data_IF_135862617066
#
_entry.id   IF_135862617066
#
_cell.length_a   1.000
_cell.length_b   1.000
_cell.length_c   1.000
_cell.angle_alpha   90.00
_cell.angle_beta   90.00
_cell.angle_gamma   90.00
#
_symmetry.space_group_name_H-M   'P 1'
#
loop_
_entity.id
_entity.type
_entity.pdbx_description
1 polymer ?
#
# COMPACT_ATOMS: atom_id res chain seq x y z
N UNK A 1 2.34 -31.01 -1.33
CA UNK A 1 2.26 -29.46 -0.90
C UNK A 1 3.15 -28.49 -1.36
N UNK A 2 2.68 -27.33 -2.09
CA UNK A 2 3.67 -26.56 -2.53
C UNK A 2 3.75 -25.61 -1.78
N UNK A 3 5.32 -25.89 -1.61
CA UNK A 3 5.78 -24.64 -0.38
C UNK A 3 6.39 -23.26 -1.05
N UNK A 4 5.19 -22.01 -0.86
CA UNK A 4 5.43 -21.05 -1.76
C UNK A 4 6.42 -20.29 -1.48
N UNK A 5 8.12 -20.66 -0.50
CA UNK A 5 9.19 -20.21 -0.54
C UNK A 5 8.73 -18.58 -0.26
N UNK A 6 8.67 -18.58 0.52
CA UNK A 6 8.75 -17.39 1.62
C UNK A 6 9.42 -17.27 2.24
N UNK A 7 10.65 -16.42 2.70
CA UNK A 7 11.55 -16.01 3.77
C UNK A 7 11.58 -14.43 4.40
N UNK A 8 11.56 -14.37 5.52
CA UNK A 8 12.26 -13.45 6.16
C UNK A 8 13.21 -12.93 5.94
N UNK A 9 13.25 -11.47 5.78
CA UNK A 9 14.19 -10.82 5.28
C UNK A 9 15.10 -9.66 6.24
N UNK A 10 14.01 -9.07 7.40
CA UNK A 10 14.85 -8.75 8.36
C UNK A 10 14.69 -9.46 9.33
N UNK A 11 15.92 -9.64 10.32
CA UNK A 11 16.06 -10.26 11.58
C UNK A 11 16.66 -9.00 12.86
N UNK A 12 16.97 -7.62 12.25
CA UNK A 12 16.85 -6.75 13.16
C UNK A 12 15.57 -6.41 13.84
N UNK A 13 15.86 -5.84 15.32
CA UNK A 13 14.97 -5.14 15.54
C UNK A 13 14.06 -4.26 15.37
N UNK A 14 13.06 -4.28 14.84
CA UNK A 14 12.16 -3.11 14.13
C UNK A 14 11.38 -2.24 15.19
N UNK A 15 11.33 -2.79 16.29
CA UNK A 15 10.41 -1.67 17.64
C UNK A 15 11.36 -1.78 18.76
N UNK A 16 11.17 -0.45 19.50
CA UNK A 16 12.01 -0.14 20.37
C UNK A 16 11.32 0.46 21.46
N UNK A 17 11.21 0.42 22.69
CA UNK A 17 10.82 1.52 23.66
C UNK A 17 11.83 1.47 24.70
N UNK A 18 12.24 2.17 25.55
CA UNK A 18 13.65 2.36 26.39
C UNK A 18 14.36 1.43 26.17
N UNK A 19 14.69 -0.02 26.66
CA UNK A 19 15.77 -0.69 26.48
C UNK A 19 15.05 -2.06 25.66
N UNK A 20 13.41 -1.96 25.66
CA UNK A 20 13.16 -3.21 25.00
C UNK A 20 13.03 -3.29 23.25
N UNK A 21 13.54 -4.34 23.10
CA UNK A 21 13.95 -4.35 21.30
C UNK A 21 13.35 -5.75 20.94
N UNK A 22 12.31 -5.58 19.76
CA UNK A 22 11.81 -6.73 19.13
C UNK A 22 11.77 -6.57 17.61
N UNK A 23 11.62 -7.61 17.12
CA UNK A 23 11.38 -8.09 15.76
C UNK A 23 10.03 -8.23 15.31
N UNK A 24 9.14 -7.33 15.39
CA UNK A 24 7.55 -7.74 15.10
C UNK A 24 6.98 -7.14 13.85
N UNK A 25 7.99 -6.46 13.05
CA UNK A 25 7.31 -5.96 11.81
C UNK A 25 7.82 -6.64 10.93
N UNK A 26 7.95 -7.99 10.03
CA UNK A 26 8.14 -8.59 9.05
C UNK A 26 7.92 -8.40 7.27
N UNK A 27 8.62 -8.51 6.82
CA UNK A 27 8.75 -8.57 5.31
C UNK A 27 8.95 -10.46 5.31
N UNK A 28 8.43 -10.56 3.91
CA UNK A 28 8.90 -12.13 3.24
C UNK A 28 8.68 -11.92 1.95
N UNK A 29 9.18 -12.65 1.15
CA UNK A 29 9.74 -12.58 0.41
C UNK A 29 10.17 -14.37 -0.68
N UNK A 30 9.63 -14.24 -1.50
CA UNK A 30 10.07 -15.17 -2.23
C UNK A 30 11.33 -15.53 -2.96
N UNK A 31 12.22 -16.81 -2.53
CA UNK A 31 13.14 -16.79 -3.11
C UNK A 31 14.18 -16.57 -3.37
N UNK A 32 13.66 -15.89 -4.92
CA UNK A 32 14.20 -16.10 -6.28
C UNK A 32 14.14 -14.07 -6.65
N UNK A 33 14.23 -13.62 -5.71
CA UNK A 33 14.08 -12.45 -5.13
C UNK A 33 15.76 -11.74 -4.62
N UNK A 34 16.83 -11.09 -5.13
CA UNK A 34 17.33 -10.28 -4.16
C UNK A 34 17.21 -9.48 -3.93
N UNK A 35 16.91 -9.03 -2.47
CA UNK A 35 16.55 -7.97 -1.73
C UNK A 35 17.31 -7.28 -0.79
N UNK A 36 17.88 -6.28 -0.78
CA UNK A 36 18.70 -5.23 0.44
C UNK A 36 17.58 -4.84 1.19
N UNK A 37 17.59 -5.23 2.66
CA UNK A 37 16.52 -4.59 3.62
C UNK A 37 17.60 -3.96 4.32
N UNK A 38 17.24 -3.49 5.01
CA UNK A 38 17.91 -2.16 6.44
C UNK A 38 16.60 -1.78 7.57
N UNK A 39 17.21 -1.78 8.36
CA UNK A 39 16.40 -0.84 9.49
C UNK A 39 16.55 0.19 9.64
N UNK A 40 15.83 1.90 9.73
CA UNK A 40 16.47 2.71 10.01
C UNK A 40 16.14 3.19 11.51
N UNK A 41 16.79 2.84 12.30
CA UNK A 41 15.95 3.85 13.60
C UNK A 41 15.66 5.35 13.31
N UNK A 42 14.49 5.38 14.13
CA UNK A 42 13.36 6.83 13.82
C UNK A 42 13.34 6.94 15.55
N UNK A 43 13.45 8.91 15.28
CA UNK A 43 13.11 9.09 16.64
C UNK A 43 11.50 9.78 16.83
N UNK A 44 10.85 9.46 16.28
CA UNK A 44 9.35 9.98 15.63
C UNK A 44 8.52 8.83 16.11
N UNK A 45 9.03 7.33 16.42
CA UNK A 45 7.93 6.36 16.44
C UNK A 45 8.66 5.15 17.54
N UNK A 46 7.90 4.50 18.21
CA UNK A 46 8.59 3.45 18.57
C UNK A 46 8.98 2.27 17.66
N UNK A 47 8.28 2.03 16.08
CA UNK A 47 9.02 1.49 15.03
C UNK A 47 9.64 2.10 14.19
N UNK A 48 11.25 1.83 13.97
CA UNK A 48 11.77 1.91 12.77
C UNK A 48 11.21 2.00 11.74
N UNK A 49 12.03 2.70 10.99
CA UNK A 49 11.46 2.70 9.64
C UNK A 49 12.34 1.34 8.79
N UNK A 50 11.62 1.17 7.94
CA UNK A 50 12.10 -0.15 6.93
C UNK A 50 12.31 -0.16 5.90
N UNK A 51 13.80 0.15 4.85
CA UNK A 51 14.26 0.03 3.81
C UNK A 51 14.60 -1.25 2.78
N UNK A 52 13.78 -1.30 1.93
CA UNK A 52 13.81 -2.59 1.32
C UNK A 52 13.71 -2.45 -0.61
N UNK A 53 15.01 -2.72 -1.13
CA UNK A 53 14.87 -2.76 -2.40
C UNK A 53 14.33 -3.58 -2.63
N UNK A 54 13.43 -3.83 -3.46
CA UNK A 54 12.85 -4.93 -4.58
C UNK A 54 13.88 -4.86 -6.19
N UNK A 55 15.35 -5.42 -6.23
CA UNK A 55 15.35 -5.81 -7.53
C UNK A 55 15.00 -6.30 -8.31
N UNK A 56 13.73 -5.40 -9.40
CA UNK A 56 12.82 -5.95 -10.23
C UNK A 56 13.82 -7.09 -10.81
N UNK A 57 13.66 -8.27 -11.58
CA UNK A 57 14.34 -8.86 -12.34
C UNK A 57 13.39 -8.51 -13.53
N UNK A 58 14.52 -7.64 -14.12
CA UNK A 58 13.91 -7.08 -15.38
C UNK A 58 13.59 -8.60 -16.77
N UNK A 59 12.08 -8.95 -16.30
CA UNK A 59 11.47 -9.74 -17.09
C UNK A 59 11.91 -8.67 -18.64
N UNK A 60 12.17 -8.41 -19.88
CA UNK A 60 12.24 -8.07 -20.60
C UNK A 60 10.65 -8.41 -21.25
N UNK A 61 10.20 -7.00 -20.92
CA UNK A 61 8.60 -6.55 -21.66
C UNK A 61 8.64 -7.01 -22.84
N UNK A 62 7.89 -8.02 -23.29
CA UNK A 62 8.04 -8.20 -24.74
C UNK A 62 6.55 -7.84 -25.28
N UNK A 63 6.03 -6.70 -25.00
CA UNK A 63 5.08 -6.27 -25.18
C UNK A 63 4.56 -4.94 -24.63
N UNK A 64 5.09 -3.61 -25.17
CA UNK A 64 4.79 -1.98 -24.38
C UNK A 64 2.99 -2.47 -24.94
N UNK A 65 1.90 -3.02 -24.30
CA UNK A 65 0.93 -2.64 -23.91
C UNK A 65 0.50 -0.89 -23.64
N UNK A 66 0.03 -0.48 -24.60
CA UNK A 66 -0.30 1.20 -23.98
C UNK A 66 -1.55 1.20 -22.64
N UNK A 67 -1.26 1.44 -21.76
CA UNK A 67 -2.35 1.56 -20.64
C UNK A 67 -2.60 3.07 -21.07
N UNK A 68 -4.01 3.09 -21.36
CA UNK A 68 -4.68 4.10 -21.17
C UNK A 68 -4.35 4.65 -19.58
N UNK A 69 -4.04 6.23 -19.39
CA UNK A 69 -4.08 6.77 -18.45
C UNK A 69 -5.23 7.80 -18.17
N UNK A 70 -5.83 8.24 -17.18
CA UNK A 70 -7.05 8.61 -16.94
C UNK A 70 -6.15 9.53 -17.18
N UNK A 71 -6.09 10.96 -17.96
CA UNK A 71 -5.72 11.93 -17.64
C UNK A 71 -6.54 13.33 -16.90
N UNK A 72 -6.57 13.36 -15.50
CA UNK A 72 -7.46 14.31 -14.88
C UNK A 72 -7.16 15.59 -14.86
N UNK A 73 -7.62 16.53 -16.39
CA UNK A 73 -7.51 17.80 -16.21
C UNK A 73 -8.35 18.42 -14.85
N UNK A 74 -7.54 19.33 -14.80
CA UNK A 74 -7.95 20.24 -13.73
C UNK A 74 -9.54 20.72 -14.02
N UNK A 75 -9.78 21.34 -14.90
CA UNK A 75 -11.28 21.60 -15.25
C UNK A 75 -12.19 20.41 -15.30
N UNK A 76 -11.74 19.10 -15.64
CA UNK A 76 -12.83 17.80 -14.97
C UNK A 76 -12.88 17.50 -13.63
N UNK A 77 -12.02 17.84 -13.23
CA UNK A 77 -11.91 17.20 -11.33
C UNK A 77 -12.99 18.40 -10.76
N UNK A 78 -13.07 20.29 -11.38
CA UNK A 78 -13.59 21.20 -10.94
C UNK A 78 -14.90 20.90 -11.26
N UNK A 79 -15.46 20.40 -12.48
CA UNK A 79 -16.57 20.09 -12.86
C UNK A 79 -17.36 18.99 -12.05
N UNK A 80 -16.27 17.60 -11.85
CA UNK A 80 -16.73 17.25 -10.90
C UNK A 80 -16.87 17.07 -9.58
N UNK A 81 -16.07 17.95 -9.02
CA UNK A 81 -16.33 18.19 -7.50
C UNK A 81 -17.85 19.01 -7.68
N UNK A 82 -17.93 20.57 -8.51
CA UNK A 82 -19.27 20.88 -8.44
C UNK A 82 -20.74 19.93 -8.34
N UNK A 83 -20.41 18.68 -9.73
CA UNK A 83 -21.43 17.74 -9.58
C UNK A 83 -21.70 17.14 -8.17
N UNK A 84 -20.49 17.45 -6.88
CA UNK A 84 -21.18 16.50 -5.97
C UNK A 84 -21.35 17.20 -4.98
N UNK A 85 -20.98 18.46 -5.05
CA UNK A 85 -21.61 19.01 -4.08
C UNK A 85 -23.57 19.44 -3.94
N UNK A 86 -23.56 19.69 -5.43
CA UNK A 86 -24.99 19.34 -5.94
C UNK A 86 -26.05 18.24 -5.69
N UNK A 87 -25.40 17.19 -5.18
CA UNK A 87 -26.10 16.13 -5.20
C UNK A 87 -26.69 15.45 -3.65
N UNK A 88 -28.02 15.15 -3.42
CA UNK A 88 -28.72 15.11 -2.30
C UNK A 88 -28.25 13.58 -1.70
N UNK A 89 -27.47 14.04 -0.52
CA UNK A 89 -26.31 12.44 -0.29
C UNK A 89 -27.35 12.16 1.29
N UNK A 90 -28.67 12.40 1.60
CA UNK A 90 -29.19 12.59 2.68
C UNK A 90 -29.50 10.61 3.01
N UNK A 91 -30.16 10.40 1.62
CA UNK A 91 -30.39 9.10 1.69
C UNK A 91 -29.15 8.14 2.39
N UNK A 92 -27.94 8.17 1.59
CA UNK A 92 -26.57 7.50 2.14
C UNK A 92 -26.48 7.93 3.71
N UNK A 93 -26.17 9.09 4.10
CA UNK A 93 -26.31 9.28 5.20
C UNK A 93 -26.98 8.41 6.30
N UNK A 94 -28.11 8.13 6.19
CA UNK A 94 -29.44 7.63 6.60
C UNK A 94 -29.16 5.96 6.79
N UNK A 95 -27.37 6.00 5.77
CA UNK A 95 -27.31 3.98 6.35
C UNK A 95 -26.06 4.08 6.93
N UNK A 96 -26.35 3.57 8.22
CA UNK A 96 -25.94 3.16 9.44
C UNK A 96 -24.32 2.06 8.86
N UNK A 97 -24.71 1.19 8.50
CA UNK A 97 -23.78 0.06 7.38
C UNK A 97 -22.86 0.68 6.38
N UNK A 98 -21.96 0.72 7.08
CA UNK A 98 -20.81 0.82 5.57
C UNK A 98 -20.68 0.27 4.47
N UNK A 99 -21.23 -1.41 3.99
CA UNK A 99 -21.10 -2.13 3.47
C UNK A 99 -22.39 -1.87 2.45
N UNK A 100 -23.27 -1.90 3.41
CA UNK A 100 -24.89 -1.14 2.59
C UNK A 100 -24.65 0.00 1.79
N UNK A 101 -24.17 0.58 2.12
CA UNK A 101 -23.62 2.54 2.01
C UNK A 101 -22.93 2.33 0.50
N UNK A 102 -22.12 1.08 0.38
CA UNK A 102 -21.05 1.20 -0.60
C UNK A 102 -21.88 0.35 -1.84
N UNK A 103 -22.25 -0.74 -1.29
CA UNK A 103 -23.46 -1.09 -2.57
C UNK A 103 -23.90 -0.27 -3.39
N UNK A 104 -24.18 1.22 -2.76
CA UNK A 104 -25.15 2.31 -3.47
C UNK A 104 -24.57 2.59 -4.53
N UNK A 105 -23.12 2.66 -4.76
CA UNK A 105 -22.18 3.15 -5.94
C UNK A 105 -21.63 1.99 -6.74
N UNK A 106 -21.90 0.82 -6.73
CA UNK A 106 -21.36 -0.48 -7.80
C UNK A 106 -23.10 -0.43 -8.24
#
# INVERSE_FOLDING_TARGET
>A
MKTYGFYQKIHEPTYRINECRSTIDNIFVNNNTPVQGRVVPTTLSSHDAKYFRLSAVQKRCTAQKPVKRRIYFQSKMSAFRAKMETVDWTELYQVFDPNLAYNRFL
#
